data_IF_618684514693
#
_entry.id   IF_618684514693
#
_cell.length_a   1.000
_cell.length_b   1.000
_cell.length_c   1.000
_cell.angle_alpha   90.00
_cell.angle_beta   90.00
_cell.angle_gamma   90.00
#
_symmetry.space_group_name_H-M   'P 1'
#
loop_
_entity.id
_entity.type
_entity.pdbx_description
1 polymer ?
#
# COMPACT_ATOMS: atom_id res chain seq x y z
N UNK A 1 -18.66 26.63 20.06
CA UNK A 1 -17.90 27.58 19.82
C UNK A 1 -17.00 26.97 19.04
N UNK A 2 -17.01 27.83 17.50
CA UNK A 2 -16.12 27.37 16.03
C UNK A 2 -14.82 27.76 16.77
N UNK A 3 -14.21 26.33 16.41
CA UNK A 3 -12.87 26.26 16.06
C UNK A 3 -12.41 27.27 14.98
N UNK A 4 -11.87 28.11 15.50
CA UNK A 4 -10.97 28.90 14.77
C UNK A 4 -9.67 28.32 13.94
N UNK A 5 -10.25 28.13 12.76
CA UNK A 5 -9.09 27.50 11.36
C UNK A 5 -7.78 28.34 11.29
N UNK A 6 -6.92 27.43 11.44
CA UNK A 6 -5.20 28.32 11.39
C UNK A 6 -5.37 27.78 9.96
N UNK A 7 -4.72 28.96 8.86
CA UNK A 7 -4.48 28.42 8.34
C UNK A 7 -2.97 27.95 7.83
N UNK A 8 -2.98 26.96 6.69
CA UNK A 8 -1.94 26.08 6.62
C UNK A 8 -0.77 27.20 5.82
N UNK A 9 0.32 26.66 6.51
CA UNK A 9 1.78 27.45 5.89
C UNK A 9 2.09 26.74 4.61
N UNK A 10 2.75 27.97 3.84
CA UNK A 10 3.11 27.60 2.52
C UNK A 10 4.06 26.02 1.93
N UNK A 11 5.08 26.20 3.16
CA UNK A 11 5.28 24.68 2.93
C UNK A 11 4.87 23.42 3.70
N UNK A 12 3.38 23.53 4.52
CA UNK A 12 2.39 22.78 4.76
C UNK A 12 1.60 22.27 3.72
N UNK A 13 1.55 23.28 2.59
CA UNK A 13 0.14 23.30 1.30
C UNK A 13 1.29 22.71 0.44
N UNK A 14 2.77 22.58 0.21
CA UNK A 14 3.13 21.89 -0.46
C UNK A 14 3.44 20.54 -0.30
N UNK A 15 3.78 20.16 0.98
CA UNK A 15 3.59 18.91 1.50
C UNK A 15 2.36 18.00 0.99
N UNK A 16 1.30 18.53 1.34
CA UNK A 16 -0.40 18.31 1.01
C UNK A 16 -0.15 18.19 -0.67
N UNK A 17 0.14 19.45 -1.46
CA UNK A 17 0.07 18.75 -2.77
C UNK A 17 1.05 17.44 -2.95
N UNK A 18 2.32 17.41 -2.53
CA UNK A 18 3.10 16.77 -3.06
C UNK A 18 2.57 15.33 -2.44
N UNK A 19 2.04 15.11 -1.37
CA UNK A 19 0.96 14.07 -1.16
C UNK A 19 -0.01 13.39 -1.56
N UNK A 20 -0.83 14.62 -2.15
CA UNK A 20 -1.74 14.42 -3.17
C UNK A 20 -1.46 13.93 -4.47
N UNK A 21 -0.39 14.24 -5.06
CA UNK A 21 0.06 13.77 -6.39
C UNK A 21 0.63 12.06 -5.79
N UNK A 22 1.42 12.57 -5.56
CA UNK A 22 2.07 10.69 -4.76
C UNK A 22 0.85 9.76 -4.43
N UNK A 23 -0.20 10.15 -4.00
CA UNK A 23 -1.76 9.62 -3.63
C UNK A 23 -1.62 8.90 -2.11
N UNK A 24 -0.73 7.85 -1.76
CA UNK A 24 -0.26 7.19 -0.74
C UNK A 24 1.63 7.06 -0.72
N UNK A 25 1.87 7.36 0.58
CA UNK A 25 3.40 7.29 0.56
C UNK A 25 3.69 6.35 2.35
N UNK A 26 4.95 5.67 1.92
CA UNK A 26 5.46 5.00 3.19
C UNK A 26 5.71 5.84 4.01
N UNK A 27 5.95 5.50 4.97
CA UNK A 27 6.89 6.19 6.47
C UNK A 27 8.02 7.26 6.22
N UNK A 28 8.97 6.18 5.69
CA UNK A 28 10.06 6.60 5.20
C UNK A 28 10.07 7.71 4.07
N UNK A 29 9.20 7.52 3.03
CA UNK A 29 9.39 8.10 1.68
C UNK A 29 8.44 9.79 2.10
N UNK A 30 7.33 9.74 3.09
CA UNK A 30 6.58 10.79 3.38
C UNK A 30 7.55 11.51 4.77
N UNK A 31 8.70 11.11 5.76
CA UNK A 31 9.74 11.76 6.05
C UNK A 31 10.32 12.44 5.25
N UNK A 32 10.88 11.69 4.29
CA UNK A 32 11.90 12.20 3.57
C UNK A 32 11.26 13.49 2.61
N UNK A 33 10.04 13.94 2.46
CA UNK A 33 9.02 14.68 1.60
C UNK A 33 8.94 15.86 2.64
N UNK A 34 8.81 15.27 4.05
CA UNK A 34 8.52 16.58 5.02
C UNK A 34 10.01 16.92 5.20
N UNK A 35 11.28 15.97 5.47
CA UNK A 35 12.58 16.71 5.88
C UNK A 35 13.22 17.90 4.34
N UNK A 36 12.86 17.29 3.33
CA UNK A 36 12.91 17.75 2.36
C UNK A 36 11.95 19.30 1.80
N UNK A 37 11.34 19.34 2.17
CA UNK A 37 10.45 20.72 2.29
C UNK A 37 10.87 21.37 3.44
N UNK A 38 11.17 21.12 4.97
CA UNK A 38 11.53 21.62 6.20
C UNK A 38 13.23 22.87 5.14
N UNK A 39 13.85 21.27 4.82
CA UNK A 39 15.32 22.01 4.68
C UNK A 39 15.17 22.96 3.59
N UNK A 40 14.33 22.96 2.52
CA UNK A 40 14.28 24.39 1.63
C UNK A 40 13.58 25.41 1.93
N UNK A 41 12.99 25.76 3.14
CA UNK A 41 12.25 26.61 3.96
C UNK A 41 13.16 27.12 4.99
N UNK A 42 14.22 26.71 5.12
CA UNK A 42 14.81 27.04 6.45
C UNK A 42 15.39 28.76 6.93
N UNK A 43 15.51 28.97 5.10
CA UNK A 43 16.27 30.57 4.63
C UNK A 43 15.21 31.32 4.77
N UNK A 44 14.05 31.52 4.71
CA UNK A 44 12.77 32.23 4.23
C UNK A 44 12.46 32.89 5.79
N UNK A 45 12.93 34.07 5.86
CA UNK A 45 12.41 34.98 6.82
C UNK A 45 10.93 35.09 7.00
N UNK A 46 10.58 34.75 8.20
CA UNK A 46 9.12 34.78 8.15
C UNK A 46 8.33 36.62 8.61
N UNK A 47 7.66 37.33 8.42
CA UNK A 47 6.91 37.90 9.04
C UNK A 47 6.39 37.87 10.58
N UNK A 48 6.98 38.19 11.39
CA UNK A 48 6.63 37.91 12.46
C UNK A 48 5.13 38.98 12.67
N UNK A 49 3.85 37.98 13.03
CA UNK A 49 2.38 38.96 13.32
C UNK A 49 3.32 39.70 14.11
N UNK A 50 3.34 40.70 13.90
CA UNK A 50 3.57 42.22 14.29
C UNK A 50 2.41 42.81 15.44
N UNK A 51 1.40 41.66 16.07
CA UNK A 51 0.40 42.57 17.11
C UNK A 51 0.93 41.08 18.49
N UNK A 52 2.40 40.90 18.61
CA UNK A 52 2.48 40.19 19.82
C UNK A 52 3.72 41.27 19.82
N UNK A 53 3.35 42.37 21.02
CA UNK A 53 4.09 43.65 22.01
C UNK A 53 5.68 43.04 22.58
N UNK A 54 6.70 42.96 21.74
CA UNK A 54 8.45 42.81 21.78
C UNK A 54 8.76 43.05 23.37
N UNK A 55 8.89 42.12 24.33
CA UNK A 55 9.35 42.11 25.50
C UNK A 55 10.87 41.26 24.75
N UNK A 56 11.69 42.44 24.38
CA UNK A 56 13.58 42.23 24.17
C UNK A 56 14.05 41.12 24.98
N UNK A 57 14.17 40.03 24.52
CA UNK A 57 15.21 39.40 25.04
C UNK A 57 16.17 38.29 24.38
N UNK A 58 17.20 39.38 23.68
CA UNK A 58 18.04 39.05 22.40
C UNK A 58 18.82 37.50 23.28
N UNK A 59 17.82 36.38 22.59
CA UNK A 59 19.01 34.92 22.31
C UNK A 59 18.46 34.23 21.77
N UNK A 60 19.04 34.47 20.25
CA UNK A 60 19.62 33.36 19.39
C UNK A 60 18.96 32.32 19.38
N UNK A 61 17.45 31.77 19.35
CA UNK A 61 17.27 30.76 18.71
C UNK A 61 16.43 30.18 17.82
N UNK A 62 17.58 29.94 16.56
CA UNK A 62 17.08 29.71 15.26
C UNK A 62 16.25 28.61 15.20
N UNK A 63 16.22 27.60 16.57
CA UNK A 63 15.64 26.71 16.62
C UNK A 63 13.76 26.63 16.68
N UNK A 64 13.47 28.26 17.42
CA UNK A 64 12.05 28.34 17.24
C UNK A 64 11.46 28.53 16.19
N UNK A 65 12.30 29.10 15.04
CA UNK A 65 11.40 29.92 13.92
C UNK A 65 11.08 28.80 13.28
N UNK A 66 11.81 27.62 13.17
CA UNK A 66 11.17 26.37 12.23
C UNK A 66 10.04 25.46 13.28
N UNK A 67 9.85 25.63 14.33
CA UNK A 67 8.95 25.39 15.12
C UNK A 67 7.30 25.87 14.94
N UNK A 68 6.96 26.89 13.96
CA UNK A 68 6.14 27.60 14.10
C UNK A 68 5.60 27.54 12.12
N UNK A 69 6.27 26.65 11.17
CA UNK A 69 6.01 26.70 9.73
C UNK A 69 5.66 24.94 9.63
N UNK A 70 6.18 24.03 10.13
CA UNK A 70 6.01 22.61 9.22
C UNK A 70 5.41 22.10 10.75
N UNK A 71 6.10 22.28 11.95
CA UNK A 71 5.92 21.40 13.36
C UNK A 71 7.50 20.82 13.89
N UNK A 72 7.42 20.40 15.18
CA UNK A 72 8.62 20.43 15.71
C UNK A 72 8.93 18.53 14.96
N UNK A 73 8.24 17.68 14.46
CA UNK A 73 8.35 16.70 14.41
C UNK A 73 7.28 16.44 13.01
N UNK A 74 7.57 15.48 12.55
CA UNK A 74 6.81 14.59 11.44
C UNK A 74 5.08 14.60 11.78
N UNK A 75 5.30 13.90 12.92
CA UNK A 75 3.40 13.80 13.23
C UNK A 75 3.38 15.04 13.95
N UNK A 76 3.98 16.03 14.46
CA UNK A 76 3.19 17.20 14.72
C UNK A 76 2.54 17.94 13.62
N UNK A 77 3.57 17.92 12.65
CA UNK A 77 3.28 18.45 11.23
C UNK A 77 2.24 17.85 10.78
N UNK A 78 1.67 16.55 10.72
CA UNK A 78 0.25 15.58 10.46
C UNK A 78 -0.64 16.09 11.04
N UNK A 79 -0.58 16.68 12.34
CA UNK A 79 -1.32 17.10 13.12
C UNK A 79 -1.96 18.19 12.74
N UNK A 80 -1.08 19.17 12.70
CA UNK A 80 -1.21 20.72 13.08
C UNK A 80 -2.03 20.92 11.39
N UNK A 81 -1.54 20.21 10.35
CA UNK A 81 -2.46 19.57 8.91
C UNK A 81 -3.49 19.03 8.95
N UNK A 82 -3.91 18.38 9.85
CA UNK A 82 -5.32 17.83 9.97
C UNK A 82 -6.07 18.50 11.00
N UNK A 83 -5.21 19.82 11.89
CA UNK A 83 -6.17 20.55 12.67
C UNK A 83 -7.48 21.49 11.47
N UNK A 84 -6.30 22.02 10.66
CA UNK A 84 -6.49 22.93 9.55
C UNK A 84 -7.99 22.35 8.47
N UNK A 85 -7.28 20.90 8.44
CA UNK A 85 -8.18 20.10 6.99
C UNK A 85 -9.87 19.52 7.26
N UNK A 86 -9.31 19.16 8.67
CA UNK A 86 -10.67 18.23 9.43
C UNK A 86 -11.84 19.27 8.79
N UNK A 87 -12.06 20.45 10.40
CA UNK A 87 -12.81 21.35 9.92
C UNK A 87 -13.67 21.80 8.70
N UNK A 88 -12.39 22.62 7.97
CA UNK A 88 -12.55 22.67 6.63
C UNK A 88 -13.04 22.37 5.57
N UNK A 89 -12.54 20.82 5.20
CA UNK A 89 -12.60 20.46 4.27
C UNK A 89 -13.22 19.08 4.59
N UNK A 90 -13.52 18.63 5.72
CA UNK A 90 -13.67 16.82 6.65
C UNK A 90 -12.59 16.36 5.49
N UNK A 91 -11.43 16.25 5.25
CA UNK A 91 -10.63 15.98 5.18
C UNK A 91 -9.14 15.57 6.23
N UNK A 92 -8.76 14.67 5.87
CA UNK A 92 -7.21 14.33 6.96
C UNK A 92 -6.12 13.51 6.50
N UNK A 93 -4.86 13.89 6.55
CA UNK A 93 -4.22 13.38 6.57
C UNK A 93 -4.12 11.85 7.33
N UNK A 94 -4.35 10.13 6.58
CA UNK A 94 -4.67 9.26 7.50
C UNK A 94 -3.50 8.17 7.75
N UNK A 95 -2.56 7.50 8.38
CA UNK A 95 -2.25 6.73 8.44
C UNK A 95 -2.76 5.19 8.76
N UNK A 96 -1.90 4.41 7.80
CA UNK A 96 -2.23 3.27 8.02
C UNK A 96 -1.38 2.27 8.26
N UNK A 97 -0.86 0.80 9.29
CA UNK A 97 -0.09 -0.16 9.34
C UNK A 97 -0.62 -1.64 8.47
N UNK A 98 0.12 -1.46 7.84
CA UNK A 98 -0.01 -3.24 6.88
C UNK A 98 1.11 -3.74 7.01
N UNK A 99 1.09 -5.53 7.01
CA UNK A 99 2.35 -6.17 6.80
C UNK A 99 3.01 -5.96 5.69
N UNK A 100 4.26 -6.65 5.04
CA UNK A 100 5.00 -5.74 3.95
C UNK A 100 5.00 -7.15 3.19
N UNK A 101 4.16 -7.32 2.22
CA UNK A 101 4.17 -7.84 1.13
C UNK A 101 4.55 -6.31 0.01
N UNK A 102 4.42 -5.13 0.10
CA UNK A 102 4.46 -4.05 -0.37
C UNK A 102 5.43 -2.77 -0.65
N UNK A 103 6.99 -3.45 -0.24
CA UNK A 103 7.99 -2.57 -0.49
C UNK A 103 8.73 -3.91 -1.87
N UNK A 104 8.46 -3.44 -3.03
CA UNK A 104 9.09 -4.53 -3.85
C UNK A 104 10.60 -3.75 -3.63
N UNK A 105 11.30 -3.51 -2.85
CA UNK A 105 12.52 -3.05 -3.18
C UNK A 105 13.20 -3.85 -1.72
N UNK A 106 12.47 -4.39 -0.82
CA UNK A 106 13.01 -4.81 0.32
C UNK A 106 13.12 -6.45 0.08
N UNK A 107 12.24 -6.64 -0.72
CA UNK A 107 11.75 -8.81 -0.81
C UNK A 107 13.37 -9.40 -1.13
N UNK A 108 14.01 -8.48 -1.87
CA UNK A 108 15.18 -9.53 -2.02
C UNK A 108 16.81 -9.76 -0.92
N UNK A 109 16.48 -9.72 0.23
CA UNK A 109 17.12 -9.97 1.43
C UNK A 109 17.06 -10.77 2.50
N UNK A 110 16.20 -11.93 1.86
CA UNK A 110 15.99 -12.95 2.97
C UNK A 110 15.94 -13.66 2.41
N UNK A 111 16.89 -14.50 1.24
CA UNK A 111 16.99 -15.99 1.00
C UNK A 111 18.38 -16.74 1.30
N UNK A 112 18.93 -15.86 2.22
CA UNK A 112 20.07 -16.87 3.10
C UNK A 112 19.93 -16.95 4.29
N UNK A 113 18.90 -17.27 4.84
CA UNK A 113 18.99 -18.08 6.79
C UNK A 113 19.02 -19.35 6.58
N UNK A 114 20.35 -20.19 6.70
CA UNK A 114 20.32 -21.22 6.81
C UNK A 114 19.92 -21.37 8.86
N UNK A 115 19.00 -22.52 8.99
CA UNK A 115 17.89 -22.72 9.75
C UNK A 115 18.86 -23.35 10.90
N UNK A 116 18.69 -22.29 11.58
CA UNK A 116 18.58 -22.78 13.35
C UNK A 116 17.28 -23.16 13.62
N UNK A 117 17.36 -23.96 14.42
CA UNK A 117 16.34 -24.68 15.00
C UNK A 117 15.36 -23.76 15.82
N UNK A 118 15.72 -22.57 16.90
CA UNK A 118 14.96 -22.03 17.36
C UNK A 118 14.82 -20.53 17.77
N UNK A 119 14.79 -20.14 16.14
CA UNK A 119 14.21 -18.82 15.79
C UNK A 119 12.94 -18.73 16.05
N UNK A 120 12.12 -18.23 16.90
CA UNK A 120 10.84 -17.51 17.05
C UNK A 120 10.34 -16.65 15.72
N UNK A 121 9.06 -17.09 14.79
CA UNK A 121 8.98 -16.13 13.98
C UNK A 121 9.06 -14.88 13.94
N UNK A 122 9.73 -14.06 13.68
CA UNK A 122 9.67 -12.86 14.07
C UNK A 122 8.43 -11.66 13.27
N UNK A 123 7.47 -11.64 14.10
CA UNK A 123 6.61 -11.01 12.91
C UNK A 123 6.95 -10.03 12.13
N UNK A 124 6.27 -10.15 11.04
CA UNK A 124 7.11 -9.46 9.98
C UNK A 124 6.42 -7.85 10.23
N UNK A 125 7.54 -7.24 10.02
CA UNK A 125 7.44 -5.92 10.57
C UNK A 125 6.47 -4.79 9.90
N UNK A 126 5.87 -4.56 10.33
CA UNK A 126 4.18 -3.51 9.44
C UNK A 126 5.16 -2.50 8.86
N UNK A 127 4.80 -2.29 7.65
CA UNK A 127 4.75 -0.79 6.93
C UNK A 127 3.84 0.19 7.44
N UNK A 128 4.15 1.65 7.73
CA UNK A 128 3.38 2.90 7.54
C UNK A 128 3.16 3.41 6.19
N UNK A 129 1.53 3.80 6.27
CA UNK A 129 1.38 4.20 4.84
C UNK A 129 0.66 5.37 5.11
N UNK A 130 0.84 7.11 4.37
CA UNK A 130 0.28 7.91 4.23
C UNK A 130 -0.42 8.19 3.53
N UNK A 131 -2.06 8.56 3.75
CA UNK A 131 -2.42 9.37 2.69
C UNK A 131 -3.58 10.57 3.33
N UNK A 132 -4.24 11.02 1.80
CA UNK A 132 -5.47 12.53 2.09
C UNK A 132 -6.70 11.20 1.80
N UNK A 133 -7.34 11.51 2.78
CA UNK A 133 -8.90 10.53 2.73
C UNK A 133 -10.31 11.89 3.27
N UNK A 134 -11.16 11.56 2.74
CA UNK A 134 -12.28 11.98 2.72
C UNK A 134 -12.74 11.17 3.83
N UNK A 135 -13.53 12.45 5.19
CA UNK A 135 -14.29 11.84 6.20
C UNK A 135 -15.47 11.99 6.42
N UNK A 136 -16.17 12.45 4.90
CA UNK A 136 -17.90 12.53 4.75
C UNK A 136 -18.12 11.59 4.09
N UNK A 137 -19.32 10.82 4.46
CA UNK A 137 -19.68 9.77 4.34
C UNK A 137 -19.62 8.92 2.90
N UNK A 138 -19.38 7.73 3.47
CA UNK A 138 -18.62 7.09 1.90
C UNK A 138 -20.06 6.69 0.71
N UNK A 139 -21.22 7.33 1.11
CA UNK A 139 -22.54 7.03 0.15
C UNK A 139 -22.73 8.04 -0.82
N UNK A 140 -21.58 9.63 -0.54
CA UNK A 140 -21.90 10.10 -1.67
C UNK A 140 -20.50 10.47 -2.01
N UNK A 141 -19.37 10.84 -0.91
CA UNK A 141 -18.09 11.17 -1.32
C UNK A 141 -17.64 9.90 -2.07
N UNK A 142 -17.97 9.12 -1.80
CA UNK A 142 -17.64 7.76 -2.37
C UNK A 142 -18.11 7.08 -3.26
N UNK A 143 -18.88 8.15 -4.42
CA UNK A 143 -19.02 7.50 -5.77
C UNK A 143 -17.51 7.75 -6.00
N UNK A 144 -16.46 7.49 -5.90
CA UNK A 144 -15.28 8.57 -6.04
C UNK A 144 -13.98 8.06 -6.92
N UNK A 145 -14.76 6.68 -7.49
CA UNK A 145 -13.58 6.40 -9.06
C UNK A 145 -14.26 7.48 -9.90
N UNK A 146 -15.69 7.97 -9.55
CA UNK A 146 -16.48 9.06 -10.79
C UNK A 146 -15.99 10.36 -10.87
N UNK A 147 -15.24 10.72 -9.91
CA UNK A 147 -14.49 12.05 -10.26
C UNK A 147 -13.31 12.00 -11.22
N UNK A 148 -12.29 10.76 -11.13
CA UNK A 148 -11.49 10.50 -11.82
C UNK A 148 -11.45 10.12 -13.00
N UNK A 149 -12.77 8.99 -13.34
CA UNK A 149 -13.12 8.81 -14.55
C UNK A 149 -14.05 9.78 -15.35
N UNK A 150 -14.34 11.16 -14.45
CA UNK A 150 -14.93 11.78 -15.09
C UNK A 150 -13.40 12.96 -15.56
N UNK A 151 -12.43 13.03 -14.83
CA UNK A 151 -11.51 14.30 -15.43
C UNK A 151 -10.11 13.53 -16.07
N UNK A 152 -10.29 12.42 -15.52
CA UNK A 152 -9.14 11.55 -16.22
C UNK A 152 -9.62 10.44 -17.75
N UNK A 153 -10.83 10.82 -17.18
CA UNK A 153 -11.69 9.83 -18.73
C UNK A 153 -11.97 8.38 -18.69
N UNK A 154 -11.81 7.90 -17.68
CA UNK A 154 -12.35 6.80 -17.00
C UNK A 154 -14.11 7.11 -17.35
N UNK A 155 -15.03 6.03 -17.87
CA UNK A 155 -16.48 5.76 -18.00
C UNK A 155 -17.00 4.85 -16.60
N UNK A 156 -18.28 4.93 -17.26
CA UNK A 156 -18.69 3.61 -16.15
C UNK A 156 -18.64 2.74 -16.22
N UNK A 157 -17.78 2.26 -17.20
CA UNK A 157 -17.41 0.74 -17.54
C UNK A 157 -16.29 0.87 -16.77
N UNK A 158 -15.36 1.39 -16.47
CA UNK A 158 -14.05 1.40 -15.63
C UNK A 158 -14.44 1.13 -14.61
N UNK A 159 -15.27 1.95 -14.11
CA UNK A 159 -15.69 2.13 -12.87
C UNK A 159 -16.33 0.98 -12.16
N UNK A 160 -17.03 -0.16 -12.96
CA UNK A 160 -17.72 -1.34 -12.64
C UNK A 160 -16.66 -2.50 -12.77
N UNK A 161 -15.76 -2.40 -13.73
CA UNK A 161 -14.72 -3.32 -13.49
C UNK A 161 -13.88 -3.01 -12.19
N UNK A 162 -13.86 -1.83 -11.97
CA UNK A 162 -12.37 -1.63 -10.76
C UNK A 162 -13.36 -2.58 -9.84
N UNK A 163 -14.53 -1.88 -9.26
CA UNK A 163 -15.73 -2.96 -8.29
C UNK A 163 -15.32 -4.65 -8.22
N UNK A 164 -15.17 -4.82 -9.49
CA UNK A 164 -15.44 -6.42 -10.03
C UNK A 164 -13.97 -6.81 -9.68
N UNK A 165 -12.60 -6.17 -9.92
CA UNK A 165 -11.45 -6.61 -9.25
C UNK A 165 -11.32 -6.40 -7.83
N UNK A 166 -12.47 -5.31 -7.03
CA UNK A 166 -12.08 -5.95 -5.47
C UNK A 166 -12.48 -6.82 -4.93
N UNK A 167 -14.33 -7.48 -5.99
CA UNK A 167 -14.88 -8.04 -5.26
C UNK A 167 -14.01 -9.39 -5.75
N UNK A 168 -13.50 -9.67 -6.70
CA UNK A 168 -12.84 -11.07 -7.11
C UNK A 168 -11.41 -11.19 -5.82
N UNK A 169 -10.63 -9.92 -5.61
CA UNK A 169 -9.83 -10.05 -4.87
C UNK A 169 -9.80 -10.45 -3.37
N UNK A 170 -10.75 -10.21 -2.92
CA UNK A 170 -11.47 -10.29 -1.68
C UNK A 170 -12.06 -11.75 -1.57
N UNK A 171 -12.98 -12.26 -2.62
CA UNK A 171 -13.61 -13.80 -2.73
C UNK A 171 -12.36 -14.45 -2.88
N UNK A 172 -11.73 -14.40 -3.41
CA UNK A 172 -10.30 -15.51 -3.30
C UNK A 172 -9.21 -15.04 -2.06
N UNK A 173 -9.56 -13.92 -1.64
CA UNK A 173 -8.57 -13.64 -0.56
C UNK A 173 -10.32 -14.65 0.63
N UNK A 174 -10.66 -14.78 0.52
CA UNK A 174 -12.08 -15.60 1.64
C UNK A 174 -11.95 -16.87 1.37
N UNK A 175 -11.45 -17.45 0.62
CA UNK A 175 -11.38 -18.86 -0.29
C UNK A 175 -9.87 -19.39 0.61
N UNK A 176 -8.69 -18.97 0.24
CA UNK A 176 -7.41 -18.88 0.96
C UNK A 176 -7.81 -19.22 2.72
N UNK A 177 -8.72 -18.54 3.09
CA UNK A 177 -8.96 -18.55 4.94
C UNK A 177 -10.01 -19.38 5.22
N UNK A 178 -10.57 -19.84 4.21
CA UNK A 178 -11.69 -20.94 4.24
C UNK A 178 -10.99 -22.52 4.40
N UNK A 179 -9.82 -22.39 3.29
CA UNK A 179 -8.92 -23.60 3.25
C UNK A 179 -7.82 -23.69 4.22
N UNK A 180 -7.82 -23.21 5.22
CA UNK A 180 -7.49 -23.46 6.76
C UNK A 180 -6.06 -22.69 6.71
N UNK A 181 -5.39 -22.14 5.88
CA UNK A 181 -4.23 -21.22 5.89
C UNK A 181 -5.33 -20.08 6.66
N UNK A 182 -4.83 -20.27 7.91
CA UNK A 182 -4.90 -19.57 9.37
C UNK A 182 -3.96 -18.37 9.98
N UNK A 183 -3.62 -17.92 9.07
CA UNK A 183 -3.02 -16.41 9.00
C UNK A 183 -3.96 -15.53 9.45
N UNK A 184 -3.50 -14.93 10.44
CA UNK A 184 -4.39 -13.92 11.06
C UNK A 184 -4.08 -12.66 10.66
N UNK A 185 -3.91 -12.16 9.24
CA UNK A 185 -2.69 -11.30 8.58
C UNK A 185 -4.24 -10.22 7.89
N UNK A 186 -3.44 -8.96 8.94
CA UNK A 186 -4.49 -7.75 8.59
C UNK A 186 -3.98 -7.34 6.82
N UNK A 187 -5.35 -6.90 6.21
CA UNK A 187 -5.38 -7.13 4.85
C UNK A 187 -5.89 -8.21 4.25
N UNK A 188 -5.93 -8.01 2.78
CA UNK A 188 -6.31 -9.08 1.86
C UNK A 188 -5.18 -10.09 1.50
N UNK A 189 -5.49 -10.97 1.81
CA UNK A 189 -4.22 -12.06 0.99
C UNK A 189 -4.67 -12.52 -0.07
N UNK A 190 -5.97 -12.46 -0.99
CA UNK A 190 -6.01 -12.57 -2.18
C UNK A 190 -5.13 -11.66 -3.30
N UNK A 191 -4.63 -12.56 -4.23
CA UNK A 191 -4.14 -12.21 -5.24
C UNK A 191 -4.17 -12.64 -6.28
N UNK A 192 -4.42 -11.95 -7.54
CA UNK A 192 -4.62 -12.26 -8.75
C UNK A 192 -3.22 -12.24 -9.83
N UNK A 193 -2.94 -12.79 -10.64
CA UNK A 193 -2.12 -12.42 -11.56
C UNK A 193 -2.47 -11.60 -12.50
N UNK A 194 -1.57 -10.59 -13.13
CA UNK A 194 -2.10 -9.63 -14.27
C UNK A 194 -2.90 -9.49 -15.20
N UNK A 195 -2.86 -11.22 -15.57
CA UNK A 195 -3.84 -11.56 -16.63
C UNK A 195 -5.13 -12.23 -16.41
N UNK A 196 -5.35 -12.70 -15.22
CA UNK A 196 -6.93 -12.77 -14.97
C UNK A 196 -7.46 -11.63 -14.24
N UNK A 197 -7.03 -10.36 -13.73
CA UNK A 197 -7.56 -9.01 -13.81
C UNK A 197 -7.75 -8.62 -14.98
N UNK A 198 -6.95 -8.41 -16.38
CA UNK A 198 -7.55 -8.15 -17.38
C UNK A 198 -8.49 -8.89 -17.96
N UNK A 199 -8.55 -10.35 -17.89
CA UNK A 199 -9.57 -11.32 -18.10
C UNK A 199 -10.74 -11.18 -17.21
N UNK A 200 -10.94 -10.35 -15.95
CA UNK A 200 -12.23 -10.28 -15.19
C UNK A 200 -13.60 -9.14 -16.25
N UNK A 201 -12.55 -8.10 -16.88
CA UNK A 201 -13.19 -7.39 -18.07
C UNK A 201 -14.59 -8.58 -18.93
N UNK A 202 -14.45 -9.77 -18.75
CA UNK A 202 -15.70 -10.76 -19.69
C UNK A 202 -16.58 -10.74 -18.25
N UNK A 203 -16.30 -10.68 -17.44
CA UNK A 203 -17.60 -10.97 -16.12
C UNK A 203 -18.43 -9.80 -15.51
N UNK A 204 -17.97 -8.55 -16.67
CA UNK A 204 -18.69 -7.81 -16.45
C UNK A 204 -20.18 -8.01 -17.21
N UNK A 205 -21.31 -7.56 -15.88
CA UNK A 205 -22.51 -7.71 -16.12
C UNK A 205 -23.35 -7.07 -17.17
N UNK A 206 -24.72 -6.97 -17.32
CA UNK A 206 -25.65 -6.02 -17.49
C UNK A 206 -25.49 -4.50 -18.33
N UNK A 207 -25.35 -3.44 -18.28
CA UNK A 207 -25.13 -2.23 -19.06
C UNK A 207 -23.54 -2.54 -19.65
N UNK A 208 -22.47 -3.13 -18.84
CA UNK A 208 -21.06 -2.93 -19.02
C UNK A 208 -20.59 -4.36 -19.74
N UNK A 209 -21.45 -5.43 -19.99
CA UNK A 209 -21.04 -6.52 -20.30
C UNK A 209 -20.22 -6.04 -22.10
N UNK A 210 -19.24 -6.68 -22.16
CA UNK A 210 -18.20 -6.61 -23.64
C UNK A 210 -17.84 -4.88 -23.96
N UNK A 211 -18.45 -4.40 -22.90
CA UNK A 211 -17.54 -2.75 -23.15
C UNK A 211 -16.45 -2.31 -23.19
N UNK A 212 -15.45 -3.11 -22.08
CA UNK A 212 -14.20 -3.14 -22.00
C UNK A 212 -13.45 -3.67 -23.77
N UNK A 213 -12.62 -3.31 -24.10
CA UNK A 213 -11.68 -3.85 -24.70
C UNK A 213 -10.22 -4.27 -24.12
N UNK A 214 -9.56 -4.96 -24.17
CA UNK A 214 -8.42 -5.53 -23.45
C UNK A 214 -7.33 -4.26 -23.71
N UNK A 215 -7.43 -3.38 -24.41
CA UNK A 215 -6.06 -1.81 -24.59
C UNK A 215 -6.71 -1.18 -23.34
N UNK A 216 -8.15 -0.68 -22.90
CA UNK A 216 -8.85 0.16 -22.09
C UNK A 216 -8.89 -0.70 -20.81
N UNK A 217 -8.86 -2.18 -20.47
CA UNK A 217 -8.46 -2.82 -19.62
C UNK A 217 -7.26 -2.37 -18.85
N UNK A 218 -6.16 -2.86 -19.74
CA UNK A 218 -5.11 -2.34 -19.34
C UNK A 218 -4.41 -1.60 -18.82
N UNK A 219 -5.31 0.01 -19.48
CA UNK A 219 -5.03 1.22 -19.06
C UNK A 219 -5.82 1.39 -18.00
N UNK A 220 -7.15 0.82 -17.50
CA UNK A 220 -7.14 1.02 -16.20
C UNK A 220 -7.07 0.56 -15.34
N UNK A 221 -6.01 -0.81 -15.42
CA UNK A 221 -5.36 -1.57 -14.86
C UNK A 221 -3.97 -0.89 -14.41
N UNK A 222 -3.33 0.29 -14.92
CA UNK A 222 -2.13 0.80 -15.09
C UNK A 222 -2.62 2.00 -13.91
N UNK A 223 -3.62 2.33 -14.21
CA UNK A 223 -4.45 3.68 -13.59
C UNK A 223 -4.60 3.14 -12.01
N UNK A 224 -5.14 1.92 -11.84
CA UNK A 224 -5.70 1.51 -10.52
C UNK A 224 -3.66 1.38 -9.73
N UNK A 225 -2.75 0.55 -10.49
CA UNK A 225 -2.01 0.27 -9.97
C UNK A 225 -0.64 1.22 -9.51
N UNK A 226 -0.60 2.73 -10.55
CA UNK A 226 -0.13 4.13 -10.19
C UNK A 226 -0.22 4.64 -9.17
N UNK A 227 -1.99 4.54 -9.11
CA UNK A 227 -2.75 5.57 -8.42
C UNK A 227 -2.32 4.88 -6.43
N UNK A 228 -2.20 3.52 -6.38
CA UNK A 228 -2.05 2.76 -5.19
C UNK A 228 -3.25 2.19 -4.46
N UNK A 229 -4.18 2.00 -5.53
CA UNK A 229 -5.22 1.16 -5.39
C UNK A 229 -5.07 -0.15 -5.48
N UNK A 230 -4.62 -0.66 -6.85
CA UNK A 230 -3.65 -2.26 -6.25
C UNK A 230 -2.06 -2.00 -6.25
N UNK A 231 -1.44 -3.12 -5.90
CA UNK A 231 0.16 -3.24 -5.70
C UNK A 231 0.60 -4.54 -5.85
N UNK A 232 1.24 -4.72 -6.80
CA UNK A 232 2.55 -5.85 -6.57
C UNK A 232 2.44 -6.89 -5.41
N UNK A 233 2.20 -7.63 -5.71
CA UNK A 233 2.24 -8.95 -4.58
C UNK A 233 3.60 -10.45 -4.97
N UNK A 234 4.09 -10.86 -4.09
CA UNK A 234 4.60 -11.81 -4.21
C UNK A 234 3.47 -13.22 -4.63
N UNK A 235 4.36 -13.78 -5.64
CA UNK A 235 3.35 -15.05 -6.07
C UNK A 235 3.13 -15.49 -5.14
N UNK A 236 1.88 -16.05 -4.78
CA UNK A 236 1.23 -17.21 -3.66
C UNK A 236 2.17 -18.61 -4.04
N UNK A 237 3.42 -18.81 -2.92
CA UNK A 237 3.75 -20.01 -2.60
C UNK A 237 2.99 -20.93 -3.08
N UNK A 238 3.37 -21.90 -4.10
CA UNK A 238 3.00 -23.14 -4.16
C UNK A 238 3.16 -24.00 -2.90
N UNK A 239 2.95 -24.21 -2.35
CA UNK A 239 3.41 -25.12 -1.39
C UNK A 239 4.27 -26.04 -1.89
N UNK A 240 5.54 -26.15 -1.86
CA UNK A 240 6.29 -27.17 -1.98
C UNK A 240 6.13 -28.74 -1.98
N UNK A 241 5.17 -29.31 -2.21
CA UNK A 241 4.46 -31.05 -1.75
C UNK A 241 5.99 -31.28 -1.89
N UNK A 242 7.07 -31.08 -0.69
CA UNK A 242 7.85 -32.30 -0.97
C UNK A 242 7.81 -33.59 -1.35
N UNK A 243 8.22 -34.02 -2.39
CA UNK A 243 7.85 -35.43 -2.81
C UNK A 243 8.45 -36.18 -1.56
N UNK A 244 8.27 -36.96 -0.73
CA UNK A 244 8.74 -38.11 -0.51
C UNK A 244 9.03 -38.99 -1.34
N UNK A 245 9.88 -39.04 -2.00
CA UNK A 245 10.40 -40.02 -2.29
C UNK A 245 10.72 -41.16 -1.53
N UNK A 246 10.32 -41.86 -0.79
CA UNK A 246 10.39 -42.74 0.10
C UNK A 246 11.21 -44.27 -0.95
N UNK A 247 12.51 -43.59 -1.10
CA UNK A 247 12.86 -45.21 -1.56
C UNK A 247 13.66 -45.99 -0.43
N UNK A 248 13.10 -47.17 -0.03
CA UNK A 248 13.18 -48.07 0.99
C UNK A 248 14.78 -49.11 0.14
N UNK A 249 15.55 -49.55 0.68
CA UNK A 249 15.94 -50.95 0.42
C UNK A 249 17.94 -50.99 -0.19
N UNK A 250 18.07 -51.22 0.09
CA UNK A 250 18.62 -52.62 0.91
C UNK A 250 20.44 -52.76 1.26
N UNK A 251 20.87 -53.18 2.48
CA UNK A 251 22.27 -53.26 2.58
C UNK A 251 22.85 -54.40 1.72
N UNK A 252 23.63 -54.36 1.14
CA UNK A 252 24.45 -55.68 1.26
C UNK A 252 26.31 -54.96 0.67
N UNK A 253 27.50 -54.68 0.95
CA UNK A 253 28.90 -55.35 0.92
C UNK A 253 29.26 -55.02 -0.55
N UNK A 254 30.38 -54.53 -0.69
CA UNK A 254 31.96 -54.05 -1.27
C UNK A 254 32.28 -54.42 -2.42
N UNK A 255 33.55 -53.80 -3.25
CA UNK A 255 33.93 -53.27 -4.13
C UNK A 255 34.55 -53.35 -5.16
N UNK A 256 35.33 -52.34 -5.93
CA UNK A 256 35.03 -51.65 -7.24
C UNK A 256 35.67 -51.73 -9.09
N UNK A 257 34.84 -51.37 -9.48
CA UNK A 257 35.43 -50.97 -10.69
C UNK A 257 35.18 -49.87 -11.32
N UNK A 258 36.50 -48.98 -11.73
CA UNK A 258 36.19 -47.93 -12.93
C UNK A 258 35.31 -48.04 -14.41
N UNK A 259 34.43 -47.09 -14.68
CA UNK A 259 34.93 -46.22 -16.00
C UNK A 259 34.06 -45.67 -16.41
N UNK A 260 33.85 -44.46 -16.73
CA UNK A 260 33.46 -43.55 -17.57
C UNK A 260 31.50 -44.09 -18.13
N UNK A 261 30.94 -43.25 -17.88
CA UNK A 261 30.20 -41.94 -18.89
C UNK A 261 29.21 -41.22 -18.36
N UNK A 262 29.47 -39.53 -19.08
CA UNK A 262 28.33 -38.72 -18.88
C UNK A 262 27.91 -38.11 -17.55
N UNK A 263 28.82 -36.83 -16.98
CA UNK A 263 27.63 -35.82 -16.55
C UNK A 263 26.89 -35.89 -17.49
N UNK A 264 25.47 -36.09 -17.15
CA UNK A 264 24.24 -35.28 -17.26
C UNK A 264 24.96 -33.77 -16.58
N UNK A 265 24.40 -33.21 -17.11
CA UNK A 265 24.33 -32.01 -16.79
C UNK A 265 23.10 -31.31 -16.61
N UNK A 266 23.08 -31.92 -14.88
CA UNK A 266 21.11 -31.45 -14.70
C UNK A 266 20.91 -30.27 -15.06
N UNK A 267 20.18 -30.38 -16.30
CA UNK A 267 19.91 -29.23 -17.02
C UNK A 267 18.91 -27.92 -15.61
N UNK A 268 19.39 -27.65 -15.56
CA UNK A 268 19.38 -26.09 -14.72
C UNK A 268 18.62 -25.43 -15.16
N UNK A 269 17.88 -25.56 -16.46
CA UNK A 269 16.73 -24.91 -16.67
C UNK A 269 15.97 -25.49 -16.24
N UNK A 270 15.36 -25.08 -14.55
CA UNK A 270 14.40 -24.14 -14.08
C UNK A 270 14.04 -23.47 -15.41
N UNK A 271 13.02 -24.28 -16.00
CA UNK A 271 12.04 -23.17 -17.21
C UNK A 271 11.68 -21.87 -16.15
N UNK A 272 11.90 -20.52 -16.63
CA UNK A 272 11.69 -19.88 -16.17
C UNK A 272 10.42 -19.86 -15.94
N UNK A 273 9.30 -19.99 -14.81
CA UNK A 273 8.22 -19.94 -15.51
C UNK A 273 7.49 -18.79 -15.56
N UNK A 274 6.42 -18.66 -16.64
CA UNK A 274 6.00 -17.52 -17.28
C UNK A 274 5.70 -17.02 -15.67
N UNK A 275 6.13 -16.55 -15.12
CA UNK A 275 5.81 -15.57 -13.38
C UNK A 275 4.83 -14.61 -13.61
N UNK A 276 3.84 -14.52 -13.91
CA UNK A 276 3.26 -13.01 -13.98
C UNK A 276 3.30 -12.40 -12.77
N UNK A 277 2.88 -11.46 -13.29
CA UNK A 277 3.19 -10.18 -11.80
C UNK A 277 1.45 -10.07 -11.54
N UNK A 278 1.79 -10.45 -10.06
CA UNK A 278 0.41 -10.62 -9.30
C UNK A 278 0.26 -9.66 -8.56
N UNK A 279 -0.80 -9.38 -7.95
CA UNK A 279 -1.51 -7.87 -7.68
C UNK A 279 -2.51 -8.11 -6.12
N UNK A 280 -2.61 -7.25 -5.26
CA UNK A 280 -3.68 -7.27 -4.59
C UNK A 280 -4.57 -5.78 -3.96
N UNK A 281 -5.14 -5.86 -2.97
CA UNK A 281 -5.59 -4.43 -2.83
C UNK A 281 -4.57 -3.73 -2.12
N UNK A 282 -4.28 -2.66 -2.92
CA UNK A 282 -3.66 -1.28 -2.05
C UNK A 282 -3.96 -0.66 -1.42
N UNK A 283 -2.94 0.10 -0.23
CA UNK A 283 -3.08 0.82 0.90
C UNK A 283 -3.96 1.69 1.21
N UNK A 284 -3.90 2.42 -0.58
CA UNK A 284 -5.28 3.70 -0.93
C UNK A 284 -6.72 2.84 -0.68
N UNK A 285 -6.63 1.53 -0.96
CA UNK A 285 -8.27 1.55 -1.39
C UNK A 285 -8.75 1.10 0.47
N UNK A 286 -7.79 0.31 1.15
CA UNK A 286 -8.15 0.66 2.50
C UNK A 286 -8.74 1.67 3.19
N UNK A 287 -7.55 2.41 3.23
CA UNK A 287 -8.06 4.08 3.70
C UNK A 287 -9.09 4.68 3.07
N UNK A 288 -9.31 4.30 1.81
CA UNK A 288 -10.40 5.22 1.26
C UNK A 288 -11.76 4.48 0.44
N UNK A 289 -11.48 3.19 0.92
CA UNK A 289 -12.80 2.03 0.27
C UNK A 289 -13.16 1.39 1.69
N UNK A 290 -12.87 1.88 2.75
CA UNK A 290 -13.34 0.70 3.69
C UNK A 290 -14.76 0.31 4.04
N UNK A 291 -15.54 1.41 3.57
CA UNK A 291 -16.78 0.37 3.81
C UNK A 291 -17.44 -0.32 2.91
N UNK A 292 -16.95 0.08 1.70
CA UNK A 292 -17.18 -0.52 0.55
C UNK A 292 -16.44 -1.89 0.73
N UNK A 293 -15.28 -2.14 0.93
CA UNK A 293 -14.75 -3.73 1.30
C UNK A 293 -15.42 -3.95 1.87
N UNK A 294 -15.56 -3.94 3.18
CA UNK A 294 -16.32 -4.50 4.01
C UNK A 294 -18.12 -4.42 3.66
N UNK A 295 -18.63 -3.59 3.00
CA UNK A 295 -19.96 -4.22 1.90
C UNK A 295 -19.89 -5.33 0.88
N UNK A 296 -18.84 -5.59 0.50
CA UNK A 296 -18.70 -6.28 -0.57
C UNK A 296 -17.97 -8.02 0.17
N UNK A 297 -17.73 -8.22 1.30
CA UNK A 297 -17.49 -9.14 2.44
C UNK A 297 -16.43 -8.99 2.69
N UNK A 298 -15.29 -8.12 2.61
CA UNK A 298 -14.27 -8.38 3.44
C UNK A 298 -14.24 -8.19 4.99
N UNK A 299 -13.52 -9.56 5.29
CA UNK A 299 -13.78 -9.38 7.30
C UNK A 299 -13.32 -7.90 7.87
N UNK A 300 -14.43 -7.54 8.63
CA UNK A 300 -13.49 -6.13 9.54
C UNK A 300 -12.71 -6.66 10.40
N UNK A 301 -12.36 -7.82 11.40
CA UNK A 301 -11.32 -8.46 12.03
C UNK A 301 -9.63 -8.18 10.88
N UNK A 302 -9.93 -8.02 9.82
CA UNK A 302 -8.63 -8.22 9.05
C UNK A 302 -8.62 -6.74 8.11
N UNK A 303 -9.46 -5.88 8.42
CA UNK A 303 -9.28 -4.43 8.37
C UNK A 303 -8.38 -3.79 9.09
N UNK A 304 -7.30 -3.03 8.18
CA UNK A 304 -6.21 -2.34 8.62
C UNK A 304 -6.33 -1.28 9.82
N UNK A 305 -5.74 -1.29 10.61
CA UNK A 305 -6.42 0.14 11.77
C UNK A 305 -5.67 1.33 11.09
N UNK A 306 -6.70 1.94 11.23
CA UNK A 306 -6.34 4.09 11.07
C UNK A 306 -5.72 4.37 12.18
N UNK A 307 -4.40 5.02 11.81
CA UNK A 307 -3.71 5.70 13.30
C UNK A 307 -4.46 7.48 12.85
N UNK A 308 -5.15 8.03 13.67
CA UNK A 308 -5.28 9.30 13.25
C UNK A 308 -4.27 10.38 14.11
N UNK A 309 -3.57 11.28 13.40
CA UNK A 309 -2.82 12.13 13.62
C UNK A 309 -3.35 13.42 14.28
N UNK A 310 -3.98 13.14 15.89
CA UNK A 310 -4.18 15.09 16.03
C UNK A 310 -3.57 15.00 17.01
N UNK A 311 -4.33 16.78 17.50
CA UNK A 311 -3.36 17.42 18.10
C UNK A 311 -4.16 17.71 19.24
#
# INVERSE_FOLDING_TARGET
MTASIRPLSNSQKLFLQRLMVAHVLTDNDAKNLYNNIRDNFSDVDVPSNADEEEDDDDNNNINNRDESYMGTTFDNCLGLINASLVPAFNLEISTMMLPPPYDPDNQLSDTSAESTPNSRRKKPALIKYHAIINRSNDTHAKNYASPLVTATGGGSHELAYFRLIFEKLIDKGNDIVESGSATTNVGCPGVMNRMDLINARTDLEGAHNGKLTVCQTEEALEMLIGEGWLVEMAEPGEDDEQSDNGEGGDEEEDPPKKKHKRKAAASNNRRKSMKGTYYGIGPRSYMELGEFLKGVGFDGERMPQLILNRL
#
